data_IF_726164007110
#
_entry.id   IF_726164007110
#
_cell.length_a   1.000
_cell.length_b   1.000
_cell.length_c   1.000
_cell.angle_alpha   90.00
_cell.angle_beta   90.00
_cell.angle_gamma   90.00
#
_symmetry.space_group_name_H-M   'P 1'
#
loop_
_entity.id
_entity.type
_entity.pdbx_description
1 polymer ?
#
# COMPACT_ATOMS: atom_id res chain seq x y z
N UNK A 1 1.06 -12.02 -8.01
CA UNK A 1 1.55 -12.09 -6.81
C UNK A 1 0.20 -12.39 -6.03
N UNK A 2 -0.58 -13.37 -5.77
CA UNK A 2 -1.42 -13.92 -4.91
C UNK A 2 -1.74 -13.54 -3.29
N UNK A 3 -0.35 -13.44 -2.96
CA UNK A 3 -0.54 -13.43 -1.39
C UNK A 3 -0.94 -11.53 -1.46
N UNK A 4 -0.18 -10.80 -2.47
CA UNK A 4 -1.11 -9.48 -1.85
C UNK A 4 -2.25 -9.04 -2.20
N UNK A 5 -2.86 -9.45 -3.21
CA UNK A 5 -4.42 -9.77 -3.33
C UNK A 5 -5.32 -10.33 -2.75
N UNK A 6 -4.88 -11.45 -1.90
CA UNK A 6 -5.65 -11.95 -0.96
C UNK A 6 -5.65 -11.09 0.42
N UNK A 7 -4.20 -10.51 0.71
CA UNK A 7 -4.06 -9.83 2.03
C UNK A 7 -4.86 -8.65 1.90
N UNK A 8 -5.36 -7.70 0.41
CA UNK A 8 -6.31 -6.34 0.07
C UNK A 8 -7.59 -6.71 0.57
N UNK A 9 -8.30 -8.10 0.01
CA UNK A 9 -9.09 -8.51 -0.30
C UNK A 9 -9.71 -8.83 1.59
N UNK A 10 -8.72 -9.25 2.61
CA UNK A 10 -9.44 -9.68 3.45
C UNK A 10 -9.05 -8.64 4.70
N UNK A 11 -8.15 -7.87 4.32
CA UNK A 11 -8.09 -6.78 5.36
C UNK A 11 -8.53 -5.18 5.12
N UNK A 12 -9.12 -4.93 3.58
CA UNK A 12 -9.68 -3.38 2.84
C UNK A 12 -10.48 -4.01 2.12
N UNK A 13 -10.78 -5.17 1.65
CA UNK A 13 -12.25 -5.30 0.38
C UNK A 13 -11.53 -4.50 -0.25
N UNK A 14 -10.16 -4.71 -0.70
CA UNK A 14 -9.99 -4.17 -2.22
C UNK A 14 -9.54 -5.26 -3.10
N UNK A 15 -10.20 -5.49 -4.36
CA UNK A 15 -9.83 -6.01 -5.71
C UNK A 15 -9.16 -5.17 -6.56
N UNK A 16 -8.60 -6.18 -7.85
CA UNK A 16 -8.23 -5.75 -9.25
C UNK A 16 -7.08 -6.50 -9.60
N UNK A 17 -6.46 -5.27 -10.66
CA UNK A 17 -4.93 -5.78 -11.01
C UNK A 17 -4.33 -5.23 -10.29
N UNK A 18 -3.27 -5.44 -9.96
CA UNK A 18 -1.86 -5.20 -9.53
C UNK A 18 -0.44 -4.93 -10.43
N UNK A 19 -0.06 -3.94 -10.66
CA UNK A 19 1.24 -3.66 -11.42
C UNK A 19 2.62 -3.42 -10.22
N UNK A 20 3.60 -3.94 -10.62
CA UNK A 20 4.54 -3.67 -10.11
C UNK A 20 5.10 -2.51 -10.09
N UNK A 21 5.62 -1.30 -9.01
CA UNK A 21 5.84 -0.35 -9.32
C UNK A 21 7.37 0.32 -8.70
N UNK A 22 8.38 1.22 -9.46
CA UNK A 22 9.69 0.85 -8.71
C UNK A 22 9.63 1.24 -7.12
N UNK A 23 10.45 0.57 -6.46
CA UNK A 23 10.63 0.63 -5.27
C UNK A 23 11.90 0.46 -4.61
N UNK A 24 12.47 0.67 -3.56
CA UNK A 24 13.98 0.18 -3.04
C UNK A 24 13.65 -0.33 -2.13
N UNK A 25 13.21 -0.48 -1.45
CA UNK A 25 13.19 -1.79 0.12
C UNK A 25 11.81 -1.99 0.20
N UNK A 26 10.71 -1.38 -0.26
CA UNK A 26 9.91 -1.87 0.06
C UNK A 26 8.97 -2.28 -1.56
N UNK A 27 7.86 -3.08 -1.26
CA UNK A 27 7.21 -3.46 -2.75
C UNK A 27 6.43 -2.42 -2.86
N UNK A 28 6.22 -1.55 -4.04
CA UNK A 28 5.17 -0.80 -4.32
C UNK A 28 4.57 -1.44 -5.30
N UNK A 29 2.79 -0.98 -5.05
CA UNK A 29 1.90 -1.92 -6.78
C UNK A 29 1.22 -0.93 -6.75
N UNK A 30 1.03 -0.52 -8.16
CA UNK A 30 -0.33 -0.18 -8.29
C UNK A 30 -1.75 -1.05 -8.58
N UNK A 31 -2.57 -0.76 -7.99
CA UNK A 31 -4.14 -1.55 -7.79
C UNK A 31 -4.85 -0.19 -8.59
N UNK A 32 -5.13 -1.02 -9.69
CA UNK A 32 -6.35 -0.39 -10.25
C UNK A 32 -7.91 -1.26 -9.92
N UNK A 33 -8.55 -0.87 -10.24
CA UNK A 33 -9.97 -1.79 -9.63
C UNK A 33 -10.88 -1.86 -10.60
N UNK A 34 -11.84 -2.58 -10.86
CA UNK A 34 -12.68 -2.35 -11.76
C UNK A 34 -13.40 -0.97 -12.06
N UNK A 35 -13.62 -0.49 -10.77
CA UNK A 35 -14.69 0.59 -10.67
C UNK A 35 -13.67 1.65 -11.04
N UNK A 36 -12.83 1.73 -11.67
CA UNK A 36 -11.62 2.66 -11.96
C UNK A 36 -10.67 3.52 -10.86
N UNK A 37 -10.74 3.26 -9.84
CA UNK A 37 -10.34 3.63 -8.92
C UNK A 37 -8.50 2.90 -8.28
N UNK A 38 -7.50 3.68 -8.28
CA UNK A 38 -6.28 3.48 -8.30
C UNK A 38 -5.49 3.65 -7.03
N UNK A 39 -4.84 2.81 -6.52
CA UNK A 39 -4.19 3.09 -5.08
C UNK A 39 -3.07 2.88 -5.60
N UNK A 40 -1.97 3.06 -4.63
CA UNK A 40 -0.81 2.60 -4.34
C UNK A 40 -0.33 1.66 -3.15
N UNK A 41 -0.18 0.37 -3.33
CA UNK A 41 -0.14 -0.30 -1.99
C UNK A 41 1.75 -0.59 -1.87
N UNK A 42 1.66 -0.72 -0.82
CA UNK A 42 3.25 -0.41 0.07
C UNK A 42 3.04 -1.53 0.50
N UNK A 43 4.09 -2.87 0.51
CA UNK A 43 4.02 -3.84 1.41
C UNK A 43 5.57 -3.94 1.63
N UNK A 44 5.95 -3.03 3.18
CA UNK A 44 7.11 -3.14 4.04
C UNK A 44 8.11 -4.85 3.35
N UNK A 45 9.22 -4.45 3.90
CA UNK A 45 10.20 -5.38 3.96
C UNK A 45 10.31 -5.55 5.28
N UNK A 46 10.50 -7.14 5.60
CA UNK A 46 10.37 -6.97 7.42
C UNK A 46 11.92 -6.88 7.49
N UNK A 47 12.98 -6.24 7.09
CA UNK A 47 13.85 -5.74 8.03
C UNK A 47 13.43 -3.97 7.88
N UNK A 48 12.11 -3.82 7.81
CA UNK A 48 11.95 -2.60 8.30
C UNK A 48 11.43 -2.29 9.55
N UNK A 49 12.29 -1.22 10.28
CA UNK A 49 11.55 -1.18 11.67
C UNK A 49 10.07 -0.79 12.01
N UNK A 50 9.60 -0.94 13.20
CA UNK A 50 7.96 -1.25 13.06
C UNK A 50 8.21 0.75 13.50
N UNK A 51 9.06 1.49 14.29
CA UNK A 51 9.03 2.67 13.98
C UNK A 51 8.94 3.72 12.93
N UNK A 52 9.78 3.62 11.33
CA UNK A 52 9.41 3.84 10.38
C UNK A 52 8.03 3.57 9.92
N UNK A 53 7.50 2.48 10.12
CA UNK A 53 5.89 2.52 9.67
C UNK A 53 5.24 2.79 10.20
N UNK A 54 5.55 3.42 11.61
CA UNK A 54 4.49 4.51 12.22
C UNK A 54 4.80 5.92 12.17
N UNK A 55 5.95 6.57 11.73
CA UNK A 55 6.01 7.56 11.15
C UNK A 55 5.60 7.66 9.71
N UNK A 56 5.45 6.80 8.74
CA UNK A 56 4.88 6.60 7.67
C UNK A 56 3.46 6.98 7.30
N UNK A 57 2.96 6.21 8.64
CA UNK A 57 1.58 6.30 8.56
C UNK A 57 1.04 7.99 9.38
N UNK A 58 1.72 8.26 10.45
CA UNK A 58 1.52 9.22 10.72
C UNK A 58 1.70 10.44 10.30
N UNK A 59 3.10 10.50 9.59
CA UNK A 59 2.74 11.66 9.18
C UNK A 59 1.36 11.94 7.77
N UNK A 60 1.21 10.82 6.78
CA UNK A 60 -0.31 10.57 6.12
C UNK A 60 -1.09 11.43 6.98
N UNK A 61 -1.85 10.65 7.93
CA UNK A 61 -2.49 11.61 8.66
C UNK A 61 -2.39 13.20 8.61
N UNK A 62 -0.89 13.34 9.31
CA UNK A 62 -0.68 14.68 9.35
C UNK A 62 -0.94 15.51 8.23
N UNK A 63 -0.74 15.33 7.10
CA UNK A 63 -1.08 15.90 5.62
C UNK A 63 -2.21 15.86 5.67
N UNK A 64 -3.22 15.43 5.68
CA UNK A 64 -4.63 15.24 5.53
C UNK A 64 -5.09 16.12 5.91
N UNK A 65 -4.88 16.42 7.67
CA UNK A 65 -5.65 17.39 8.59
C UNK A 65 -5.28 18.68 8.22
N UNK A 66 -4.80 19.34 6.79
CA UNK A 66 -3.90 20.62 6.43
C UNK A 66 -4.89 20.64 5.29
N UNK A 67 -5.63 19.90 4.82
CA UNK A 67 -5.86 20.18 3.58
C UNK A 67 -7.63 19.79 3.47
#
# INVERSE_FOLDING_TARGET
MPDVLEGLRQHYGLDGSLRPLPGDRDRNFLLATEEGARYVVKVSSPDESDEILEIEADLMEHLDDYT
#
